data_IF_385368751490
#
_entry.id   IF_385368751490
#
_cell.length_a   1.000
_cell.length_b   1.000
_cell.length_c   1.000
_cell.angle_alpha   90.00
_cell.angle_beta   90.00
_cell.angle_gamma   90.00
#
_symmetry.space_group_name_H-M   'P 1'
#
loop_
_entity.id
_entity.type
_entity.pdbx_description
1 polymer ?
#
# COMPACT_ATOMS: atom_id res chain seq x y z
N UNK A 1 1.13 15.44 4.31
CA UNK A 1 0.55 14.94 2.87
C UNK A 1 0.76 13.76 2.74
N UNK A 2 -0.47 12.84 2.11
CA UNK A 2 0.56 11.15 1.72
C UNK A 2 0.96 11.28 0.42
N UNK A 3 1.92 10.80 0.21
CA UNK A 3 2.16 10.01 -0.97
C UNK A 3 1.04 9.01 -1.93
N UNK A 4 0.78 9.64 -3.56
CA UNK A 4 0.00 9.30 -4.27
C UNK A 4 0.70 8.83 -5.32
N UNK A 5 0.36 7.38 -5.16
CA UNK A 5 1.43 6.66 -6.67
C UNK A 5 -0.34 6.09 -7.59
N UNK A 6 -0.11 5.50 -8.90
CA UNK A 6 -0.55 5.41 -9.40
C UNK A 6 0.47 4.40 -10.89
N UNK A 7 -0.21 3.11 -10.81
CA UNK A 7 0.42 1.70 -11.76
C UNK A 7 -0.47 1.05 -11.63
N UNK A 8 0.10 0.16 -13.02
CA UNK A 8 -0.67 -1.35 -13.21
C UNK A 8 -0.19 -1.82 -12.24
N UNK A 9 -1.04 -2.95 -11.75
CA UNK A 9 -0.60 -3.99 -10.49
C UNK A 9 -1.11 -5.10 -11.49
N UNK A 10 -0.16 -6.48 -11.27
CA UNK A 10 0.02 -7.49 -12.07
C UNK A 10 0.73 -8.70 -10.79
N UNK A 11 -0.67 -9.46 -11.10
CA UNK A 11 -0.98 -10.45 -9.95
C UNK A 11 -1.12 -11.58 -10.88
N UNK A 12 0.22 -12.55 -11.26
CA UNK A 12 -0.11 -13.73 -11.81
C UNK A 12 -0.25 -13.50 -13.45
N UNK A 13 -1.04 -13.75 -14.02
CA UNK A 13 -0.85 -13.65 -15.46
C UNK A 13 -2.49 -12.46 -16.02
N UNK A 14 -2.91 -11.65 -14.64
CA UNK A 14 -4.28 -10.93 -14.37
C UNK A 14 -3.13 -9.64 -13.97
N UNK A 15 -3.97 -8.65 -15.16
CA UNK A 15 -3.24 -6.89 -15.12
C UNK A 15 -4.42 -6.06 -14.70
N UNK A 16 -4.32 -5.33 -13.31
CA UNK A 16 -5.29 -4.41 -12.78
C UNK A 16 -4.79 -2.90 -13.42
N UNK A 17 -4.91 -2.38 -14.54
CA UNK A 17 -4.95 -1.24 -14.74
C UNK A 17 -4.69 0.16 -14.13
N UNK A 18 -4.27 0.99 -14.27
CA UNK A 18 -4.24 2.46 -13.62
C UNK A 18 -4.41 2.49 -11.64
N UNK A 19 -4.39 1.00 -11.02
CA UNK A 19 -4.27 1.51 -9.70
C UNK A 19 -3.78 2.72 -8.54
N UNK A 20 -4.91 2.64 -8.07
CA UNK A 20 -4.05 3.92 -7.20
C UNK A 20 -4.15 3.26 -5.72
N UNK A 21 -2.74 4.05 -5.13
CA UNK A 21 -2.56 3.77 -3.59
C UNK A 21 -2.22 5.03 -2.94
N UNK A 22 -1.59 5.05 -1.54
CA UNK A 22 -1.23 6.10 -0.88
C UNK A 22 -0.34 5.37 -0.23
N UNK A 23 0.45 6.32 0.45
CA UNK A 23 1.70 5.91 1.64
C UNK A 23 1.23 7.36 2.38
N UNK A 24 1.09 6.58 3.56
CA UNK A 24 1.03 7.74 4.70
C UNK A 24 -0.11 8.49 5.73
N UNK A 25 0.09 9.35 6.50
CA UNK A 25 -1.02 9.43 7.60
C UNK A 25 -2.56 10.12 6.74
N UNK A 26 -3.36 9.03 6.92
CA UNK A 26 -4.63 8.93 6.11
C UNK A 26 -5.22 9.35 7.22
N UNK A 27 -4.73 9.21 8.86
CA UNK A 27 -5.70 9.18 9.73
C UNK A 27 -5.56 9.95 10.58
N UNK A 28 -5.94 11.41 10.60
CA UNK A 28 -6.01 12.25 12.13
C UNK A 28 -5.24 11.84 13.92
N UNK A 29 -6.01 10.71 13.92
CA UNK A 29 -5.33 10.17 15.32
C UNK A 29 -4.04 9.27 15.23
N UNK A 30 -3.53 9.77 16.11
CA UNK A 30 -1.69 9.36 16.08
C UNK A 30 -1.34 8.22 16.44
N UNK A 31 -0.37 7.80 16.24
CA UNK A 31 0.11 6.49 16.09
C UNK A 31 -0.29 5.11 16.51
N UNK A 32 -1.29 4.31 15.60
CA UNK A 32 -1.91 3.07 16.43
C UNK A 32 -0.04 1.80 15.66
N UNK A 33 0.55 1.95 16.69
CA UNK A 33 1.79 1.70 16.34
C UNK A 33 2.05 0.00 15.76
N UNK A 34 0.52 -0.38 16.21
CA UNK A 34 0.38 -2.16 16.58
C UNK A 34 -0.16 -2.82 15.12
N UNK A 35 -0.56 -1.91 14.04
CA UNK A 35 -0.72 -2.52 12.89
C UNK A 35 0.21 -2.06 11.57
N UNK A 36 0.65 -3.36 11.24
CA UNK A 36 1.08 -3.41 9.98
C UNK A 36 0.06 -3.19 8.82
N UNK A 37 1.09 -2.39 7.89
CA UNK A 37 0.29 -1.68 6.58
C UNK A 37 -0.35 -0.03 7.46
N UNK A 38 -0.56 -0.02 8.55
CA UNK A 38 -0.91 1.72 8.64
C UNK A 38 -0.43 2.58 8.51
N UNK A 39 -1.18 3.79 7.66
CA UNK A 39 -1.07 4.29 6.36
C UNK A 39 -1.04 3.90 5.29
N UNK A 40 -1.03 2.78 4.65
CA UNK A 40 -0.65 2.37 3.32
C UNK A 40 -2.53 2.18 2.92
N UNK A 41 -2.71 3.02 2.02
CA UNK A 41 -4.31 2.34 0.96
C UNK A 41 -4.23 2.09 -0.07
N UNK A 42 -5.20 1.29 -0.90
CA UNK A 42 -5.47 0.92 -1.96
C UNK A 42 -6.60 1.25 -2.27
N UNK A 43 -7.30 1.96 -3.81
CA UNK A 43 -8.61 1.96 -4.09
C UNK A 43 -9.39 0.61 -3.99
N UNK A 44 -10.44 0.72 -3.63
CA UNK A 44 -11.47 -0.67 -3.14
C UNK A 44 -11.78 -1.16 -4.25
N UNK A 45 -11.72 -0.26 -5.70
CA UNK A 45 -11.57 -1.70 -6.71
C UNK A 45 -11.07 -2.12 -6.68
N UNK A 46 -9.75 -1.91 -6.44
CA UNK A 46 -8.33 -3.13 -7.16
C UNK A 46 -8.57 -3.83 -6.40
N UNK A 47 -9.01 -4.13 -4.99
CA UNK A 47 -9.17 -4.98 -3.81
C UNK A 47 -10.50 -5.59 -4.15
N UNK A 48 -11.30 -5.25 -4.15
CA UNK A 48 -12.60 -6.46 -4.71
C UNK A 48 -12.46 -6.84 -6.24
N UNK A 49 -11.54 -6.20 -7.26
CA UNK A 49 -11.08 -7.01 -8.48
C UNK A 49 -10.06 -8.15 -8.05
N UNK A 50 -9.26 -8.18 -7.26
CA UNK A 50 -8.15 -9.06 -6.57
C UNK A 50 -8.93 -10.37 -5.83
N UNK A 51 -9.84 -9.57 -5.24
CA UNK A 51 -10.84 -11.12 -4.40
C UNK A 51 -11.49 -11.73 -5.55
N UNK A 52 -12.78 -10.73 -6.89
CA UNK A 52 -12.92 -11.67 -7.79
C UNK A 52 -12.29 -12.55 -8.44
N UNK A 53 -10.94 -12.04 -8.81
CA UNK A 53 -9.92 -12.92 -9.44
C UNK A 53 -9.57 -14.11 -8.68
N UNK A 54 -9.28 -13.86 -7.17
CA UNK A 54 -9.19 -15.10 -6.26
C UNK A 54 -10.42 -16.62 -6.26
N UNK A 55 -11.44 -15.56 -6.22
CA UNK A 55 -12.76 -16.92 -6.00
C UNK A 55 -12.98 -17.22 -7.12
N UNK A 56 -12.71 -16.90 -8.49
CA UNK A 56 -13.17 -17.51 -9.74
C UNK A 56 -11.66 -18.60 -10.09
N UNK A 57 -10.61 -18.64 -9.00
CA UNK A 57 -9.41 -18.95 -9.71
C UNK A 57 -8.46 -18.70 -10.52
N UNK A 58 -8.59 -17.69 -11.04
CA UNK A 58 -7.72 -17.19 -11.83
C UNK A 58 -6.58 -16.58 -11.40
N UNK A 59 -6.81 -16.31 -10.24
CA UNK A 59 -4.92 -16.40 -9.27
C UNK A 59 -5.32 -16.89 -7.54
N UNK A 60 -4.10 -17.25 -7.34
CA UNK A 60 -4.00 -17.62 -6.66
C UNK A 60 -4.00 -16.15 -5.34
N UNK A 61 -4.15 -16.64 -3.86
CA UNK A 61 -4.13 -15.46 -3.10
C UNK A 61 -2.49 -15.16 -2.50
N UNK A 62 -1.34 -16.07 -3.36
CA UNK A 62 0.13 -15.74 -3.28
C UNK A 62 0.34 -14.55 -4.36
N UNK A 63 -0.54 -14.92 -5.34
CA UNK A 63 0.16 -13.86 -6.51
C UNK A 63 -0.65 -12.33 -6.23
N UNK A 64 -2.06 -12.48 -5.37
CA UNK A 64 -2.67 -11.18 -4.88
C UNK A 64 -1.90 -10.75 -4.05
N UNK A 65 -1.39 -10.76 -2.87
CA UNK A 65 -0.37 -10.11 -2.02
C UNK A 65 1.04 -9.83 -2.83
N UNK A 66 1.44 -10.96 -3.51
CA UNK A 66 2.77 -10.00 -4.60
C UNK A 66 2.21 -9.27 -5.16
N UNK A 67 1.11 -8.69 -6.22
CA UNK A 67 0.87 -7.75 -6.55
C UNK A 67 0.35 -6.38 -5.29
N UNK A 68 0.57 -6.76 -4.36
CA UNK A 68 0.45 -5.74 -3.12
C UNK A 68 1.65 -4.62 -2.47
N UNK A 69 2.74 -6.01 -2.82
CA UNK A 69 4.03 -5.29 -2.19
C UNK A 69 4.57 -3.99 -2.89
N UNK A 70 4.22 -3.26 -3.85
CA UNK A 70 4.86 -2.23 -4.37
C UNK A 70 3.86 -0.80 -3.12
N UNK A 71 2.57 -1.38 -2.62
CA UNK A 71 2.72 -0.56 -1.70
C UNK A 71 2.39 -0.59 -0.12
N UNK A 72 3.06 -1.72 -0.27
CA UNK A 72 3.67 -1.98 1.15
C UNK A 72 5.63 -1.81 0.79
N UNK A 73 5.88 -1.72 -0.20
CA UNK A 73 7.46 -0.79 -0.18
C UNK A 73 7.34 0.57 -0.03
N UNK A 74 6.48 1.59 -0.97
CA UNK A 74 5.90 2.89 -0.99
C UNK A 74 5.81 2.99 0.76
N UNK A 75 4.84 2.67 1.79
CA UNK A 75 4.90 2.84 2.90
C UNK A 75 6.09 3.02 3.47
N UNK A 76 7.13 1.30 3.91
CA UNK A 76 8.25 1.12 4.11
C UNK A 76 8.93 2.43 4.00
N UNK A 77 8.93 2.70 2.53
CA UNK A 77 9.98 4.03 2.36
C UNK A 77 9.20 5.50 3.08
N UNK A 78 7.99 5.68 3.23
CA UNK A 78 7.19 6.92 3.63
C UNK A 78 7.62 6.77 5.29
N UNK A 79 7.76 5.42 5.74
CA UNK A 79 8.05 5.52 7.54
C UNK A 79 9.67 6.01 7.52
N UNK A 80 10.66 5.76 6.99
CA UNK A 80 11.86 5.65 6.78
C UNK A 80 11.70 7.35 6.31
N UNK A 81 11.62 7.73 6.05
CA UNK A 81 11.68 9.29 5.67
C UNK A 81 11.27 9.93 6.44
N UNK A 82 10.06 9.57 7.07
CA UNK A 82 9.58 10.50 7.98
C UNK A 82 10.44 10.32 9.74
N UNK A 83 10.54 9.46 9.78
CA UNK A 83 11.92 9.11 11.07
C UNK A 83 12.94 9.91 10.72
N UNK A 84 13.17 10.12 9.59
CA UNK A 84 14.49 10.71 9.58
C UNK A 84 14.46 11.70 9.54
N UNK A 85 13.10 12.53 9.59
CA UNK A 85 12.95 13.96 9.41
C UNK A 85 12.37 14.30 11.25
N UNK A 86 11.73 13.11 11.41
CA UNK A 86 11.70 13.58 13.27
C UNK A 86 13.09 13.28 13.84
N UNK A 87 13.72 12.62 13.41
CA UNK A 87 15.09 12.72 14.33
C UNK A 87 15.86 14.06 13.94
N UNK A 88 15.72 14.71 12.96
CA UNK A 88 16.64 15.87 12.42
C UNK A 88 16.22 17.20 13.34
N UNK A 89 14.43 16.70 13.56
CA UNK A 89 13.94 17.88 14.26
C UNK A 89 13.76 17.69 15.47
N UNK A 90 14.48 16.40 16.11
CA UNK A 90 14.48 16.61 17.03
C UNK A 90 15.82 17.15 17.70
N UNK A 91 16.81 17.02 17.42
CA UNK A 91 18.35 17.12 17.37
C UNK A 91 18.54 18.42 17.33
N UNK A 92 17.47 19.68 16.69
CA UNK A 92 17.77 20.96 16.96
C UNK A 92 17.38 21.73 18.06
#
# INVERSE_FOLDING_TARGET
MPWLNRADLTAGEVTIPDAQWSAGVLYDHGPRKDAPGRGGAIELPVVLELLDRIDSGQITPAQARHALHPVLADLTHYHREMDGLEAMMNAN
#
